data_IF_274405790700
#
_entry.id   IF_274405790700
#
_cell.length_a   1.000
_cell.length_b   1.000
_cell.length_c   1.000
_cell.angle_alpha   90.00
_cell.angle_beta   90.00
_cell.angle_gamma   90.00
#
_symmetry.space_group_name_H-M   'P 1'
#
loop_
_entity.id
_entity.type
_entity.pdbx_description
1 polymer ?
#
# COMPACT_ATOMS: atom_id res chain seq x y z
N UNK A 1 27.94 -0.87 -16.68
CA UNK A 1 26.69 -1.73 -17.32
C UNK A 1 26.57 -2.92 -16.52
N UNK A 2 27.58 -3.98 -16.04
CA UNK A 2 27.87 -4.99 -15.13
C UNK A 2 26.92 -4.44 -13.42
N UNK A 3 27.03 -2.79 -12.57
CA UNK A 3 26.56 -2.28 -11.89
C UNK A 3 24.82 -2.48 -12.50
N UNK A 4 24.39 -2.18 -13.25
CA UNK A 4 23.25 -2.28 -13.64
C UNK A 4 22.71 -3.73 -13.62
N UNK A 5 23.26 -4.59 -14.14
CA UNK A 5 22.77 -5.84 -14.06
C UNK A 5 22.65 -6.25 -12.89
N UNK A 6 23.65 -6.23 -12.13
CA UNK A 6 24.32 -6.38 -10.52
C UNK A 6 22.16 -5.99 -9.41
N UNK A 7 22.35 -4.67 -10.00
CA UNK A 7 21.15 -3.89 -9.30
C UNK A 7 20.12 -4.62 -9.73
N UNK A 8 20.12 -5.06 -10.71
CA UNK A 8 18.77 -5.26 -11.16
C UNK A 8 18.03 -6.89 -11.21
N UNK A 9 19.54 -7.57 -10.89
CA UNK A 9 19.84 -9.17 -10.31
C UNK A 9 19.29 -9.04 -8.27
N UNK A 10 19.53 -8.14 -7.79
CA UNK A 10 19.52 -7.64 -6.16
C UNK A 10 18.21 -7.86 -6.10
N UNK A 11 17.74 -6.47 -7.13
CA UNK A 11 16.28 -6.41 -7.39
C UNK A 11 15.23 -7.33 -7.28
N UNK A 12 14.95 -8.09 -8.29
CA UNK A 12 14.39 -9.32 -8.25
C UNK A 12 14.53 -10.30 -7.13
N UNK A 13 15.61 -10.19 -6.75
CA UNK A 13 16.49 -11.27 -5.59
C UNK A 13 15.06 -10.78 -4.47
N UNK A 14 15.53 -9.62 -3.82
CA UNK A 14 14.93 -8.92 -2.95
C UNK A 14 13.12 -9.23 -3.19
N UNK A 15 12.36 -8.76 -3.86
CA UNK A 15 11.55 -9.05 -4.64
C UNK A 15 10.97 -10.46 -4.24
N UNK A 16 11.22 -11.35 -4.81
CA UNK A 16 11.29 -13.00 -4.65
C UNK A 16 11.32 -13.30 -3.14
N UNK A 17 12.00 -12.91 -2.06
CA UNK A 17 12.26 -12.88 -0.76
C UNK A 17 11.03 -12.08 0.23
N UNK A 18 10.58 -11.05 -0.82
CA UNK A 18 9.40 -10.47 -0.18
C UNK A 18 7.89 -11.00 -0.56
N UNK A 19 8.24 -11.16 -1.78
CA UNK A 19 6.67 -12.50 -2.60
C UNK A 19 6.36 -13.75 -1.81
N UNK A 20 7.64 -14.33 -1.51
CA UNK A 20 7.71 -15.72 -0.68
C UNK A 20 7.70 -15.17 1.19
N UNK A 21 7.68 -14.11 1.62
CA UNK A 21 7.64 -13.91 2.82
C UNK A 21 6.13 -14.20 3.27
N UNK A 22 5.95 -14.38 4.91
CA UNK A 22 4.80 -14.25 5.45
C UNK A 22 3.40 -13.09 5.17
N UNK A 23 4.18 -11.86 5.07
CA UNK A 23 3.70 -10.63 4.44
C UNK A 23 3.31 -10.66 2.85
N UNK A 24 4.36 -11.10 2.07
CA UNK A 24 4.03 -11.46 0.49
C UNK A 24 2.26 -12.16 0.45
N UNK A 25 2.77 -13.20 1.32
CA UNK A 25 1.18 -14.33 0.96
C UNK A 25 0.39 -13.60 1.23
N UNK A 26 0.13 -12.75 3.03
CA UNK A 26 -0.73 -11.99 3.05
C UNK A 26 -1.47 -10.66 2.12
N UNK A 27 -0.47 -9.97 1.55
CA UNK A 27 -0.78 -9.25 0.72
C UNK A 27 -1.11 -9.64 -0.51
N UNK A 28 -0.72 -10.81 -1.29
CA UNK A 28 -1.51 -11.86 -2.47
C UNK A 28 -3.02 -11.76 -2.05
N UNK A 29 -3.04 -12.73 -0.86
CA UNK A 29 -4.36 -13.14 -0.41
C UNK A 29 -5.32 -11.95 -0.18
N UNK A 30 -4.99 -10.94 0.38
CA UNK A 30 -5.61 -9.11 0.11
C UNK A 30 -5.84 -9.17 -1.31
N UNK A 31 -5.07 -9.23 -2.19
CA UNK A 31 -5.27 -8.25 -3.80
C UNK A 31 -6.56 -8.46 -4.29
N UNK A 32 -7.37 -9.63 -4.01
CA UNK A 32 -8.72 -9.67 -4.65
C UNK A 32 -9.58 -8.68 -4.00
N UNK A 33 -9.12 -8.64 -3.07
CA UNK A 33 -10.14 -7.44 -2.38
C UNK A 33 -9.91 -5.67 -2.93
N UNK A 34 -8.48 -5.88 -2.82
CA UNK A 34 -8.27 -4.53 -3.85
C UNK A 34 -8.06 -4.29 -5.27
N UNK A 35 -7.82 -5.10 -5.75
CA UNK A 35 -7.98 -5.46 -7.51
C UNK A 35 -9.07 -4.34 -7.62
N UNK A 36 -10.36 -4.18 -7.17
CA UNK A 36 -11.20 -3.47 -7.74
C UNK A 36 -10.86 -1.98 -7.53
N UNK A 37 -10.02 -1.94 -6.56
CA UNK A 37 -9.44 -0.32 -6.51
C UNK A 37 -8.28 -0.07 -7.18
N UNK A 38 -7.73 -0.88 -8.27
CA UNK A 38 -6.59 -0.82 -8.93
C UNK A 38 -5.31 -0.91 -7.82
N UNK A 39 -5.34 -1.24 -6.53
CA UNK A 39 -4.02 -1.60 -5.75
C UNK A 39 -3.92 -2.97 -6.16
N UNK A 40 -2.77 -3.67 -6.31
CA UNK A 40 -1.86 -4.79 -6.75
C UNK A 40 -1.79 -5.16 -5.41
N UNK A 41 -1.10 -6.20 -5.52
CA UNK A 41 -0.36 -7.28 -4.29
C UNK A 41 0.76 -6.34 -3.72
N UNK A 42 1.91 -5.94 -4.59
CA UNK A 42 2.75 -4.76 -3.48
C UNK A 42 1.84 -4.08 -2.66
N UNK A 43 1.43 -3.11 -2.99
CA UNK A 43 0.75 -1.82 -2.26
C UNK A 43 -0.41 -2.43 -1.07
N UNK A 44 -0.97 -3.47 -1.41
CA UNK A 44 -1.84 -4.28 -0.59
C UNK A 44 -0.45 -4.71 0.69
N UNK A 45 0.77 -5.16 0.10
CA UNK A 45 1.54 -5.34 1.02
C UNK A 45 2.24 -4.08 1.89
N UNK A 46 2.18 -2.98 1.40
CA UNK A 46 2.55 -1.53 1.68
C UNK A 46 1.50 -1.28 2.86
N UNK A 47 0.35 -1.18 2.70
CA UNK A 47 -0.81 -0.78 3.50
C UNK A 47 -0.67 -1.76 4.73
N UNK A 48 -0.56 -3.11 4.69
CA UNK A 48 -0.49 -3.95 5.61
C UNK A 48 1.05 -3.57 6.67
N UNK A 49 1.95 -3.41 6.02
CA UNK A 49 3.46 -2.74 6.94
C UNK A 49 2.93 -1.18 7.24
N UNK A 50 2.33 -0.47 6.17
CA UNK A 50 1.89 0.77 7.04
C UNK A 50 0.81 0.96 8.12
N UNK A 51 0.17 0.11 8.50
CA UNK A 51 -0.59 -0.16 9.72
C UNK A 51 -0.04 0.34 10.48
N UNK A 52 1.00 -0.02 11.44
CA UNK A 52 2.41 0.22 12.26
C UNK A 52 2.82 1.58 12.26
N UNK A 53 3.41 2.09 11.09
CA UNK A 53 3.61 3.41 11.23
C UNK A 53 2.86 4.04 9.44
N UNK A 54 2.78 4.90 9.11
CA UNK A 54 2.07 5.56 8.01
C UNK A 54 3.32 5.78 7.02
N UNK A 55 4.66 6.07 7.72
CA UNK A 55 5.33 6.82 6.53
C UNK A 55 6.34 5.49 6.38
N UNK A 56 6.05 4.25 6.40
CA UNK A 56 6.82 2.50 6.52
C UNK A 56 5.62 2.44 4.88
N UNK A 57 4.54 3.05 4.52
CA UNK A 57 4.21 2.84 3.55
C UNK A 57 5.13 3.30 2.25
N UNK A 58 5.83 4.11 2.26
CA UNK A 58 6.90 4.94 1.13
C UNK A 58 8.14 3.86 0.89
N UNK A 59 8.56 3.51 2.38
CA UNK A 59 9.98 3.05 2.93
C UNK A 59 9.66 1.55 1.83
N UNK A 60 8.06 0.72 2.08
CA UNK A 60 7.70 -0.59 1.64
C UNK A 60 7.73 -0.77 0.43
N UNK A 61 6.94 0.32 -0.39
CA UNK A 61 6.56 0.41 -1.72
C UNK A 61 8.33 0.68 -2.36
N UNK A 62 9.09 1.61 -1.82
CA UNK A 62 10.49 1.75 -2.36
C UNK A 62 11.63 0.16 -2.31
N UNK A 63 11.52 -0.72 -1.36
CA UNK A 63 12.32 -2.15 -1.41
C UNK A 63 11.15 -2.46 -2.46
N UNK A 64 9.86 -2.97 -2.52
CA UNK A 64 9.12 -3.44 -3.37
C UNK A 64 9.45 -3.01 -5.01
N UNK A 65 9.73 -1.79 -5.22
CA UNK A 65 10.06 -1.26 -6.53
C UNK A 65 11.18 -1.41 -7.21
N UNK A 66 12.38 -2.24 -6.16
CA UNK A 66 13.49 -2.06 -6.56
C UNK A 66 14.16 -0.82 -6.53
N UNK A 67 14.00 0.25 -5.79
CA UNK A 67 14.32 1.36 -5.77
C UNK A 67 15.51 1.77 -4.16
N UNK A 68 14.94 1.03 -3.26
CA UNK A 68 15.54 1.13 -1.78
C UNK A 68 15.09 1.79 -0.84
N UNK A 69 15.88 2.87 -0.21
CA UNK A 69 15.30 3.55 0.95
C UNK A 69 15.05 4.73 0.43
N UNK A 70 16.01 5.33 -0.86
CA UNK A 70 16.00 6.39 -1.14
C UNK A 70 15.11 7.13 -2.16
N UNK A 71 14.74 8.28 -1.78
CA UNK A 71 14.03 10.11 -2.33
C UNK A 71 12.62 8.92 -3.25
N UNK A 72 11.88 10.25 -3.39
CA UNK A 72 10.42 9.94 -4.09
C UNK A 72 10.71 9.82 -5.66
N UNK A 73 11.92 10.73 -6.05
CA UNK A 73 12.37 10.84 -7.88
C UNK A 73 12.74 9.37 -8.31
N UNK A 74 13.15 8.80 -7.30
CA UNK A 74 13.91 6.86 -7.82
C UNK A 74 12.65 6.41 -7.55
N UNK A 75 11.70 6.52 -7.08
CA UNK A 75 10.25 5.62 -6.74
C UNK A 75 9.31 6.25 -7.97
N UNK A 76 9.24 7.34 -8.19
CA UNK A 76 8.61 8.09 -9.19
C UNK A 76 8.86 7.45 -10.44
N UNK A 77 10.43 7.31 -10.97
CA UNK A 77 10.51 6.72 -12.29
C UNK A 77 10.46 5.12 -12.16
N UNK A 78 10.48 3.98 -11.21
CA UNK A 78 10.38 3.13 -11.00
C UNK A 78 8.53 2.76 -10.88
N UNK A 79 7.50 3.62 -10.72
CA UNK A 79 6.63 3.45 -10.39
C UNK A 79 6.05 3.76 -12.04
N UNK A 80 6.43 4.71 -13.05
CA UNK A 80 6.35 4.73 -14.37
C UNK A 80 6.67 4.28 -15.46
N UNK A 81 8.03 2.84 -14.83
CA UNK A 81 8.59 1.43 -15.19
C UNK A 81 7.46 0.50 -15.11
N UNK A 82 6.16 0.27 -14.27
CA UNK A 82 5.87 -0.96 -13.65
C UNK A 82 4.58 -0.74 -14.18
N UNK A 83 4.24 -0.10 -14.92
CA UNK A 83 2.72 0.41 -15.65
C UNK A 83 1.70 0.17 -14.18
N UNK A 84 1.84 1.25 -13.23
CA UNK A 84 1.20 1.59 -11.99
C UNK A 84 0.50 2.98 -13.10
N UNK A 85 -1.08 2.74 -12.55
CA UNK A 85 -1.76 4.12 -13.04
C UNK A 85 -1.71 5.34 -12.69
N UNK A 86 -1.99 6.43 -12.82
CA UNK A 86 -2.15 7.32 -12.55
C UNK A 86 -3.41 7.65 -10.63
N UNK A 87 -4.57 6.73 -11.49
CA UNK A 87 -5.45 6.29 -10.43
C UNK A 87 -5.18 5.60 -10.18
N UNK A 88 -4.48 4.27 -9.69
CA UNK A 88 -4.26 3.22 -8.65
C UNK A 88 -3.69 4.19 -7.98
N UNK A 89 -2.32 5.19 -7.87
CA UNK A 89 -1.66 5.94 -6.97
C UNK A 89 -2.81 6.90 -6.38
N UNK A 90 -3.37 7.57 -6.98
CA UNK A 90 -4.67 8.32 -6.12
C UNK A 90 -5.79 7.52 -5.16
N UNK A 91 -6.14 6.18 -5.53
CA UNK A 91 -6.75 5.32 -4.93
C UNK A 91 -6.32 4.67 -3.67
N UNK A 92 -4.80 4.99 -4.13
CA UNK A 92 -3.90 4.37 -2.57
C UNK A 92 -3.48 5.38 -1.72
N UNK A 93 -3.78 6.86 -2.35
CA UNK A 93 -3.25 8.03 -1.36
C UNK A 93 -4.47 8.06 -0.84
N UNK A 94 -5.76 8.02 -1.05
CA UNK A 94 -7.24 8.26 -0.43
C UNK A 94 -7.03 7.25 0.63
N UNK A 95 -6.82 6.38 -0.25
CA UNK A 95 -6.76 5.69 1.43
C UNK A 95 -6.27 5.53 2.19
N UNK A 96 -4.39 5.72 2.34
CA UNK A 96 -3.98 5.81 3.55
C UNK A 96 -3.71 7.23 3.98
N UNK A 97 -4.91 8.11 3.63
CA UNK A 97 -5.17 8.99 4.06
C UNK A 97 -6.63 8.84 5.25
N UNK A 98 -7.52 7.81 4.80
CA UNK A 98 -8.76 7.71 5.73
C UNK A 98 -8.31 6.27 6.55
N UNK A 99 -8.00 5.20 5.82
CA UNK A 99 -8.08 3.79 5.98
C UNK A 99 -7.91 3.47 7.92
N UNK A 100 -6.62 4.43 8.61
CA UNK A 100 -6.22 4.69 10.32
C UNK A 100 -6.29 5.92 10.79
N UNK A 101 -7.14 6.38 11.58
CA UNK A 101 -6.90 7.53 12.74
C UNK A 101 -5.82 6.81 13.72
N UNK A 102 -4.50 7.59 13.38
CA UNK A 102 -3.52 7.28 14.18
C UNK A 102 -3.34 6.02 15.07
N UNK A 103 -2.45 5.10 15.11
CA UNK A 103 -2.17 3.91 15.74
C UNK A 103 -2.32 4.75 17.31
N UNK A 104 -1.41 5.73 17.89
CA UNK A 104 -1.79 6.29 19.18
C UNK A 104 -3.47 6.41 19.36
N UNK A 105 -4.30 6.83 18.89
CA UNK A 105 -5.62 7.24 18.53
C UNK A 105 -6.07 5.86 19.27
N UNK A 106 -5.95 4.96 18.37
CA UNK A 106 -6.63 3.38 18.66
C UNK A 106 -6.19 3.10 20.02
N UNK A 107 -4.67 3.12 20.31
CA UNK A 107 -4.65 2.28 21.82
C UNK A 107 -4.63 3.51 22.50
N UNK A 108 -5.06 4.92 22.63
CA UNK A 108 -5.97 5.32 23.72
C UNK A 108 -6.92 4.81 23.87
N UNK A 109 -7.97 4.71 22.94
CA UNK A 109 -9.43 4.01 23.09
C UNK A 109 -9.57 2.97 23.50
N UNK A 110 -8.47 1.68 22.93
CA UNK A 110 -8.14 0.46 23.65
C UNK A 110 -8.25 0.72 25.24
N UNK A 111 -7.48 1.88 25.32
CA UNK A 111 -6.93 1.74 26.99
C UNK A 111 -8.32 2.38 27.89
N UNK A 112 -8.94 3.35 27.04
CA UNK A 112 -9.75 3.99 27.91
C UNK A 112 -11.46 3.12 27.81
N UNK A 113 -11.48 2.71 26.62
CA UNK A 113 -13.00 2.38 26.54
C UNK A 113 -13.58 0.53 26.54
N UNK A 114 -12.28 -0.13 25.64
CA UNK A 114 -12.50 -1.60 25.63
C UNK A 114 -11.94 -1.89 23.71
N UNK A 115 -10.84 -3.00 24.04
CA UNK A 115 -10.69 -3.60 22.55
C UNK A 115 -11.89 -3.60 21.82
N UNK A 116 -13.14 -3.95 22.14
CA UNK A 116 -14.15 -4.14 21.18
C UNK A 116 -14.59 -2.80 20.34
N UNK A 117 -14.46 -1.64 21.12
CA UNK A 117 -14.97 -0.31 20.43
C UNK A 117 -13.93 -0.16 19.52
N UNK A 118 -12.40 -0.58 20.24
CA UNK A 118 -11.43 0.05 18.94
C UNK A 118 -11.39 -0.55 17.93
N UNK A 119 -11.39 -2.19 17.99
CA UNK A 119 -12.05 -3.15 17.00
C UNK A 119 -12.54 -2.40 16.13
N UNK A 120 -14.17 -1.99 16.30
CA UNK A 120 -15.12 -1.67 15.57
C UNK A 120 -14.87 0.09 14.72
N UNK A 121 -14.46 0.55 15.55
CA UNK A 121 -13.94 1.89 15.45
C UNK A 121 -13.25 1.59 13.79
N UNK A 122 -11.71 0.71 14.48
CA UNK A 122 -10.90 0.41 12.90
C UNK A 122 -11.56 0.10 11.80
N UNK A 123 -12.47 -0.84 12.24
CA UNK A 123 -13.10 -1.60 11.07
C UNK A 123 -13.94 -0.65 10.13
N UNK A 124 -14.67 0.36 10.92
CA UNK A 124 -15.60 1.14 10.29
C UNK A 124 -14.92 2.07 9.44
N UNK A 125 -13.88 2.69 9.80
CA UNK A 125 -12.96 3.58 9.26
C UNK A 125 -11.80 3.07 7.62
N UNK A 126 -11.84 1.52 8.39
CA UNK A 126 -11.32 0.81 7.04
C UNK A 126 -12.37 0.64 5.86
N UNK A 127 -13.81 0.26 6.35
CA UNK A 127 -14.52 -0.26 5.94
C UNK A 127 -14.85 1.27 4.58
N UNK A 128 -15.15 2.44 5.44
CA UNK A 128 -15.34 3.65 5.07
C UNK A 128 -14.11 4.09 3.73
N UNK A 129 -12.97 4.01 4.31
CA UNK A 129 -11.61 4.06 2.97
C UNK A 129 -11.46 3.15 2.33
N UNK A 130 -11.73 2.04 1.56
CA UNK A 130 -12.48 0.97 1.23
C UNK A 130 -13.44 1.59 -0.30
N UNK A 131 -14.34 1.99 0.51
CA UNK A 131 -15.80 2.35 -0.03
C UNK A 131 -15.06 4.07 -0.89
N UNK A 132 -14.65 4.72 -0.09
CA UNK A 132 -14.16 5.94 -0.33
C UNK A 132 -12.95 6.40 -1.83
N UNK A 133 -12.21 4.93 -1.72
CA UNK A 133 -11.01 4.10 -2.35
C UNK A 133 -11.74 3.22 -4.03
N UNK A 134 -12.22 3.13 -3.66
CA UNK A 134 -13.34 2.11 -4.66
C UNK A 134 -14.38 3.61 -5.45
N UNK A 135 -14.97 4.58 -5.25
CA UNK A 135 -14.95 5.30 -5.98
C UNK A 135 -14.67 5.92 -6.37
N UNK A 136 -13.14 6.35 -6.30
CA UNK A 136 -12.71 7.34 -6.57
C UNK A 136 -12.18 6.44 -8.06
N UNK A 137 -11.82 5.03 -7.65
CA UNK A 137 -11.13 4.55 -8.58
C UNK A 137 -12.00 4.37 -9.86
N UNK A 138 -13.60 4.18 -9.57
CA UNK A 138 -14.32 3.47 -10.57
C UNK A 138 -14.56 5.37 -11.40
N UNK A 139 -15.04 6.33 -10.12
CA UNK A 139 -15.11 7.60 -11.07
C UNK A 139 -13.93 8.17 -11.92
N UNK A 140 -12.56 7.51 -11.82
CA UNK A 140 -11.55 8.25 -12.69
C UNK A 140 -11.44 7.07 -13.64
N UNK A 141 -11.61 5.52 -13.73
CA UNK A 141 -12.44 4.80 -14.92
C UNK A 141 -13.20 5.63 -15.37
N UNK A 142 -14.38 6.14 -15.22
CA UNK A 142 -15.38 7.14 -15.92
C UNK A 142 -15.11 8.29 -16.92
N UNK A 143 -14.07 8.76 -16.17
CA UNK A 143 -13.17 10.00 -16.21
C UNK A 143 -12.32 10.00 -17.48
N UNK A 144 -12.18 8.42 -17.71
CA UNK A 144 -11.40 8.19 -19.15
C UNK A 144 -9.92 8.42 -18.72
N UNK A 145 -9.28 8.63 -17.42
CA UNK A 145 -8.07 8.62 -16.65
C UNK A 145 -7.67 7.05 -17.06
N UNK A 146 -7.55 6.90 -18.03
CA UNK A 146 -6.28 5.39 -17.63
C UNK A 146 -4.76 5.32 -18.12
#
# INVERSE_FOLDING_TARGET
RLDLEIKDIENKKEQERVSNSYIGRIGKRLEPIFKPIGIGWQESVALVTGFVAKEVVVSTMGVLYGVGTGEGEALEKALKKSDMTALSALSMMVFVLLYVPCFATVLTIYRETSAKWAGFNLIYTTMVAWAMSFLVYRTGMMLGLS
#
